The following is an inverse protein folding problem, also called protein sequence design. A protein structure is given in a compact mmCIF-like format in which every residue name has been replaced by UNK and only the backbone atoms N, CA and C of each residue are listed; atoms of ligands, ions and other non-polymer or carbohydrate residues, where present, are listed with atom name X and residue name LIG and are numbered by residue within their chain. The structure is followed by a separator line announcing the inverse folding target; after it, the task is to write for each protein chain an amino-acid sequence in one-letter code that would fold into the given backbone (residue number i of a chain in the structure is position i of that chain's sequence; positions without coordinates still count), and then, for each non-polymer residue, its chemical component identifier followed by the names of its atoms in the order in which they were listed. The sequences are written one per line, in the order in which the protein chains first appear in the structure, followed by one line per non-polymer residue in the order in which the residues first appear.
data_IF_277844589926
#
_entry.id   IF_277844589926
#
_cell.length_a   1.000
_cell.length_b   1.000
_cell.length_c   1.000
_cell.angle_alpha   90.00
_cell.angle_beta   90.00
_cell.angle_gamma   90.00
#
_symmetry.space_group_name_H-M   'P 1'
#
loop_
_entity.id
_entity.type
_entity.pdbx_description
1 polymer ?
#
# COMPACT_ATOMS: atom_id res chain seq x y z
N UNK A 1 -10.01 -14.13 10.40
CA UNK A 1 -9.36 -12.81 11.30
C UNK A 1 -9.91 -11.56 10.13
N UNK A 2 -10.15 -10.35 10.45
CA UNK A 2 -10.21 -9.50 9.38
C UNK A 2 -8.39 -9.20 9.22
N UNK A 3 -8.21 -8.42 8.42
CA UNK A 3 -7.18 -7.65 7.63
C UNK A 3 -6.84 -6.51 9.07
N UNK A 4 -7.76 -6.08 9.59
CA UNK A 4 -7.35 -4.86 10.83
C UNK A 4 -6.70 -5.52 11.59
N UNK A 5 -7.53 -6.70 12.21
CA UNK A 5 -6.79 -7.63 13.38
C UNK A 5 -5.42 -8.13 12.99
N UNK A 6 -5.47 -8.31 11.59
CA UNK A 6 -3.89 -9.37 11.20
C UNK A 6 -2.90 -8.18 11.02
N UNK A 7 -3.33 -7.12 10.76
CA UNK A 7 -2.17 -6.04 10.74
C UNK A 7 -1.87 -5.44 12.30
N UNK A 8 -2.82 -5.43 12.80
CA UNK A 8 -2.96 -4.70 14.28
C UNK A 8 -2.19 -5.75 15.30
N UNK A 9 -2.00 -7.74 14.85
CA UNK A 9 -1.34 -8.41 15.71
C UNK A 9 0.32 -8.09 15.28
N UNK A 10 -0.10 -8.16 13.76
CA UNK A 10 1.64 -8.01 13.40
C UNK A 10 2.32 -6.87 13.93
N UNK A 11 1.91 -5.84 13.82
CA UNK A 11 2.47 -4.43 14.45
C UNK A 11 3.10 -4.65 15.81
N UNK A 12 1.93 -5.74 16.49
CA UNK A 12 2.79 -5.49 18.35
C UNK A 12 3.47 -7.07 18.24
N UNK A 13 3.55 -7.95 17.22
CA UNK A 13 4.87 -8.83 17.39
C UNK A 13 5.88 -7.87 17.31
N UNK A 14 5.85 -7.40 15.75
CA UNK A 14 7.04 -6.46 15.20
C UNK A 14 7.52 -5.83 16.33
N UNK A 15 6.52 -5.07 16.97
CA UNK A 15 7.57 -4.42 18.14
C UNK A 15 7.73 -5.20 19.39
N UNK A 16 7.36 -6.01 19.61
CA UNK A 16 7.71 -7.17 20.85
C UNK A 16 9.26 -7.60 20.71
N UNK A 17 9.36 -7.72 19.36
CA UNK A 17 10.23 -8.50 18.99
C UNK A 17 11.97 -7.63 18.45
N UNK A 18 11.51 -5.96 18.60
CA UNK A 18 12.23 -5.03 18.15
C UNK A 18 13.30 -4.55 19.31
N UNK A 19 14.52 -4.43 18.98
CA UNK A 19 15.16 -3.87 20.24
C UNK A 19 15.38 -2.79 20.50
N UNK A 20 15.19 -2.09 21.58
CA UNK A 20 14.86 -0.76 22.00
C UNK A 20 15.98 0.05 21.38
N UNK A 21 17.26 0.05 20.31
CA UNK A 21 17.71 0.83 19.29
C UNK A 21 16.75 0.81 18.16
N UNK A 22 16.38 -0.29 17.88
CA UNK A 22 15.65 -0.56 16.27
C UNK A 22 13.99 0.76 16.51
N UNK A 23 13.39 0.51 17.69
CA UNK A 23 12.30 0.72 17.94
C UNK A 23 12.92 2.54 17.87
N UNK A 24 14.08 3.15 18.55
CA UNK A 24 14.51 4.10 18.83
C UNK A 24 14.63 5.16 17.35
N UNK A 25 15.32 4.68 16.96
CA UNK A 25 15.94 4.79 14.84
C UNK A 25 14.33 4.50 14.17
N UNK A 26 13.16 3.87 14.05
CA UNK A 26 12.25 4.13 13.89
C UNK A 26 11.35 5.19 14.09
N UNK A 27 11.51 5.13 15.59
CA UNK A 27 10.67 6.53 16.12
C UNK A 27 11.58 7.92 15.50
N UNK A 28 12.54 7.79 15.22
CA UNK A 28 13.31 9.19 14.86
C UNK A 28 12.73 9.39 13.15
N UNK A 29 13.18 7.93 12.50
CA UNK A 29 13.04 8.60 10.80
C UNK A 29 11.24 8.35 10.67
N UNK A 30 10.02 7.96 11.69
CA UNK A 30 8.85 8.74 11.40
C UNK A 30 8.90 9.89 11.68
N UNK A 31 9.34 10.64 12.52
CA UNK A 31 9.23 11.76 13.03
C UNK A 31 9.96 12.79 12.13
N UNK A 32 11.08 12.29 11.49
CA UNK A 32 11.43 13.18 10.55
C UNK A 32 10.49 13.11 8.95
N UNK A 33 9.80 11.90 8.57
CA UNK A 33 9.10 11.63 7.63
C UNK A 33 7.57 13.20 8.21
N UNK A 34 7.35 13.04 9.28
CA UNK A 34 6.21 13.77 9.28
C UNK A 34 6.59 15.25 9.20
N UNK A 35 7.77 15.32 9.68
CA UNK A 35 8.14 17.13 9.95
C UNK A 35 8.05 17.36 8.35
N UNK A 36 8.68 16.55 7.20
CA UNK A 36 9.17 16.61 6.14
C UNK A 36 8.18 17.27 5.26
N UNK A 37 6.52 17.42 5.52
CA UNK A 37 5.30 17.89 4.41
C UNK A 37 4.97 16.63 3.77
N UNK A 38 5.64 16.00 3.61
CA UNK A 38 5.08 14.41 2.78
C UNK A 38 3.92 14.16 2.64
N UNK A 39 3.11 14.42 4.14
CA UNK A 39 1.57 13.74 4.54
C UNK A 39 0.60 15.20 3.52
N UNK A 40 1.46 16.45 3.75
CA UNK A 40 0.39 17.60 3.22
C UNK A 40 0.71 17.26 1.81
N UNK A 41 1.57 16.97 1.53
CA UNK A 41 2.08 16.72 -0.11
C UNK A 41 1.25 15.36 -0.71
N UNK A 42 1.03 14.64 -0.18
CA UNK A 42 -0.07 13.16 -0.75
C UNK A 42 -1.42 13.99 -1.12
N UNK A 43 -1.47 12.91 -2.31
CA UNK A 43 -2.57 13.23 -2.76
C UNK A 43 -3.72 13.03 -2.47
N UNK A 44 -4.84 13.80 -2.61
CA UNK A 44 -5.93 13.94 -1.65
C UNK A 44 -6.75 13.29 -2.77
N UNK A 45 -8.19 13.13 -1.77
CA UNK A 45 -9.64 12.88 -2.19
C UNK A 45 -10.10 14.17 -2.61
N UNK A 46 -10.39 13.73 -4.65
CA UNK A 46 -10.73 15.03 -5.32
C UNK A 46 -9.65 15.23 -6.39
N UNK A 47 -8.29 14.84 -5.93
CA UNK A 47 -7.02 15.18 -6.85
C UNK A 47 -6.78 14.19 -7.55
N UNK A 48 -6.57 14.38 -9.24
CA UNK A 48 -6.19 14.02 -10.09
C UNK A 48 -4.67 12.76 -10.23
N UNK A 49 -4.95 11.95 -10.46
CA UNK A 49 -3.92 10.79 -10.36
C UNK A 49 -3.16 11.09 -11.76
N UNK A 50 -1.70 11.50 -11.77
CA UNK A 50 -1.21 11.67 -13.10
C UNK A 50 -1.23 10.11 -13.68
N UNK A 51 -1.02 10.48 -15.36
CA UNK A 51 -1.24 9.31 -15.95
C UNK A 51 0.06 8.95 -16.04
N UNK A 52 0.22 7.41 -16.19
CA UNK A 52 1.53 7.02 -15.97
C UNK A 52 1.58 5.40 -17.27
N UNK A 53 3.10 5.07 -17.34
CA UNK A 53 3.28 4.12 -18.22
C UNK A 53 4.49 3.46 -17.92
N UNK A 54 4.29 1.87 -17.70
CA UNK A 54 5.04 1.30 -16.66
C UNK A 54 4.98 -0.49 -17.32
N UNK A 55 6.18 -0.75 -17.27
CA UNK A 55 5.93 -2.19 -18.21
C UNK A 55 5.09 -3.05 -16.55
N UNK A 56 4.40 -3.82 -16.91
CA UNK A 56 4.00 -5.01 -16.21
C UNK A 56 4.99 -6.40 -16.01
N UNK A 57 4.22 -7.11 -14.73
CA UNK A 57 5.50 -8.12 -14.42
C UNK A 57 5.86 -9.03 -15.97
N UNK A 58 5.42 -8.91 -17.27
CA UNK A 58 5.38 -9.67 -18.29
C UNK A 58 6.45 -8.95 -19.29
N UNK A 59 6.98 -7.90 -19.14
CA UNK A 59 7.18 -6.60 -19.68
C UNK A 59 6.46 -6.13 -20.54
N UNK A 60 5.38 -6.21 -20.93
CA UNK A 60 4.02 -5.81 -21.50
C UNK A 60 3.98 -4.01 -20.79
N UNK A 61 3.59 -3.21 -21.83
CA UNK A 61 3.36 -1.80 -21.64
C UNK A 61 1.97 -1.57 -20.90
N UNK A 62 1.60 -1.01 -19.88
CA UNK A 62 0.39 -1.13 -19.31
C UNK A 62 0.39 0.75 -18.83
N UNK A 63 -0.74 1.07 -19.71
CA UNK A 63 -1.29 2.69 -19.25
C UNK A 63 -1.76 2.66 -18.01
N UNK A 64 -1.72 3.81 -17.71
CA UNK A 64 -3.42 4.08 -16.23
C UNK A 64 -4.35 4.48 -16.95
N UNK A 65 -4.04 5.63 -18.53
CA UNK A 65 -5.68 5.85 -19.15
C UNK A 65 -6.35 4.56 -19.97
N UNK A 66 -5.66 3.44 -20.40
CA UNK A 66 -5.68 2.18 -20.69
C UNK A 66 -6.88 1.85 -19.75
N UNK A 67 -6.19 1.28 -18.18
CA UNK A 67 -7.11 0.65 -17.16
C UNK A 67 -8.62 1.73 -17.13
N UNK A 68 -8.50 3.07 -16.71
CA UNK A 68 -9.60 3.53 -16.78
C UNK A 68 -10.82 3.80 -18.01
N UNK A 69 -10.42 3.44 -18.55
CA UNK A 69 -11.47 2.72 -20.06
C UNK A 69 -12.09 2.00 -19.63
N UNK A 70 -11.69 0.77 -19.08
CA UNK A 70 -12.32 -0.64 -18.70
C UNK A 70 -13.58 0.00 -17.35
N UNK A 71 -12.87 0.45 -16.28
CA UNK A 71 -13.71 1.11 -15.58
C UNK A 71 -13.30 2.18 -14.08
N UNK A 72 -13.21 1.77 -12.90
CA UNK A 72 -12.53 1.99 -11.81
C UNK A 72 -11.42 1.32 -11.56
N UNK A 73 -10.20 1.91 -11.16
CA UNK A 73 -9.07 1.36 -10.80
C UNK A 73 -8.43 1.89 -9.54
N UNK A 74 -8.30 0.49 -8.69
CA UNK A 74 -7.68 0.34 -7.51
C UNK A 74 -6.05 0.44 -8.17
N UNK A 75 -5.62 1.56 -6.96
CA UNK A 75 -3.94 1.50 -7.43
C UNK A 75 -3.71 0.97 -5.72
N UNK A 76 -2.67 0.10 -5.69
CA UNK A 76 -2.01 -0.92 -4.24
C UNK A 76 -0.28 -0.36 -4.97
N UNK A 77 -0.04 0.34 -3.76
CA UNK A 77 1.68 0.51 -3.51
C UNK A 77 2.22 -1.02 -2.30
N UNK A 78 2.70 -1.78 -3.33
CA UNK A 78 3.30 -3.12 -3.25
C UNK A 78 4.96 -3.07 -2.96
N UNK A 79 5.57 -3.05 -1.76
CA UNK A 79 6.54 -2.93 -1.52
C UNK A 79 7.91 -3.91 -2.17
N UNK A 80 6.90 -4.71 -1.76
CA UNK A 80 7.67 -6.37 -2.12
C UNK A 80 7.47 -7.35 -1.50
N UNK A 81 7.94 -8.67 -1.71
CA UNK A 81 7.56 -9.85 -1.23
C UNK A 81 8.36 -9.56 0.31
N UNK A 82 9.68 -9.07 0.79
CA UNK A 82 9.88 -9.18 2.31
C UNK A 82 8.84 -7.98 2.94
N UNK A 83 7.75 -7.24 2.48
CA UNK A 83 6.85 -6.15 3.63
C UNK A 83 6.27 -7.25 3.80
N UNK A 84 6.37 -7.93 5.34
CA UNK A 84 4.82 -8.65 6.20
C UNK A 84 3.16 -7.93 5.72
N UNK A 85 3.29 -6.79 5.97
CA UNK A 85 2.14 -6.14 5.99
C UNK A 85 1.62 -6.18 4.15
N UNK A 86 2.14 -5.95 3.92
CA UNK A 86 1.95 -5.82 2.09
C UNK A 86 1.58 -7.45 1.85
N UNK A 87 2.66 -8.25 1.97
CA UNK A 87 1.67 -9.48 1.76
C UNK A 87 0.24 -10.20 2.51
N UNK A 88 0.11 -9.29 3.78
CA UNK A 88 -1.30 -9.83 4.09
C UNK A 88 -2.35 -8.50 3.38
N UNK A 89 -2.81 -7.45 2.84
CA UNK A 89 -2.98 -6.35 2.13
C UNK A 89 -3.14 -7.20 0.96
N UNK A 90 -2.19 -7.73 0.31
CA UNK A 90 -2.30 -8.49 -0.71
C UNK A 90 -2.85 -9.60 -1.13
N UNK A 91 -3.20 -10.38 -0.02
CA UNK A 91 -3.90 -11.46 0.29
C UNK A 91 -5.14 -11.07 0.64
N UNK A 92 -5.63 -10.33 1.26
CA UNK A 92 -6.92 -9.68 1.72
C UNK A 92 -7.61 -9.11 0.08
N UNK A 93 -6.97 -8.41 -0.52
CA UNK A 93 -7.24 -8.03 -1.84
C UNK A 93 -7.86 -9.13 -2.74
N UNK A 94 -7.34 -10.36 -2.90
CA UNK A 94 -7.62 -11.57 -3.32
C UNK A 94 -8.54 -11.95 -2.51
N UNK A 95 -8.97 -11.86 -2.03
CA UNK A 95 -10.07 -12.55 -0.71
C UNK A 95 -11.72 -11.83 -1.22
N UNK A 96 -11.33 -10.64 -1.68
CA UNK A 96 -12.34 -9.51 -1.72
C UNK A 96 -12.58 -8.93 -3.60
N UNK A 97 -11.68 -9.58 -4.30
CA UNK A 97 -11.93 -9.44 -5.33
C UNK A 97 -12.93 -9.41 -6.23
N UNK A 98 -13.86 -10.61 -6.02
CA UNK A 98 -15.44 -10.96 -6.66
C UNK A 98 -16.16 -9.40 -6.43
N UNK A 99 -15.98 -8.86 -5.15
CA UNK A 99 -16.84 -7.46 -4.73
C UNK A 99 -16.12 -6.60 -5.39
N UNK A 100 -14.79 -6.35 -5.30
CA UNK A 100 -14.13 -5.09 -6.15
C UNK A 100 -14.59 -5.62 -7.89
N UNK A 101 -14.81 -6.59 -8.54
CA UNK A 101 -15.14 -6.66 -9.89
C UNK A 101 -16.76 -6.39 -9.66
N UNK A 102 -17.62 -6.41 -9.17
CA UNK A 102 -18.94 -6.36 -8.53
C UNK A 102 -19.30 -4.71 -8.93
N UNK A 103 -18.02 -3.89 -8.16
CA UNK A 103 -18.84 -2.69 -7.88
C UNK A 103 -17.96 -1.96 -8.77
N UNK A 104 -17.62 -2.69 -10.53
CA UNK A 104 -16.73 -2.06 -11.26
C UNK A 104 -15.31 -1.84 -11.90
#
# INVERSE_FOLDING_TARGET
MSLQEQLTARKQEARAQSSPEVKDTQLRDLKKLAESGIIEAAPKVGDSLKDFELPNHRGEITRLADLRQKGPVVVTFYRGGWCPYCNLELRAYQQVLPQIKEAG
#
